data_IF_340093226101
#
_entry.id   IF_340093226101
#
_cell.length_a   1.000
_cell.length_b   1.000
_cell.length_c   1.000
_cell.angle_alpha   90.00
_cell.angle_beta   90.00
_cell.angle_gamma   90.00
#
_symmetry.space_group_name_H-M   'P 1'
#
loop_
_entity.id
_entity.type
_entity.pdbx_description
1 polymer ?
#
# COMPACT_ATOMS: atom_id res chain seq x y z
N UNK A 1 36.16 -43.14 -1.30
CA UNK A 1 34.91 -41.90 -1.88
C UNK A 1 34.78 -41.29 -1.33
N UNK A 2 34.40 -39.95 -1.92
CA UNK A 2 34.14 -38.40 -1.26
C UNK A 2 33.01 -38.40 -1.95
N UNK A 3 31.63 -38.43 -1.29
CA UNK A 3 30.89 -38.01 -1.91
C UNK A 3 30.78 -36.32 -2.26
N UNK A 4 30.31 -36.21 -3.32
CA UNK A 4 30.20 -34.57 -3.54
C UNK A 4 28.73 -34.57 -3.44
N UNK A 5 28.63 -33.25 -2.55
CA UNK A 5 27.12 -32.43 -1.97
C UNK A 5 27.04 -31.70 -3.47
N UNK A 6 26.42 -32.15 -4.13
CA UNK A 6 25.55 -31.31 -4.90
C UNK A 6 24.78 -29.99 -4.26
N UNK A 7 25.51 -28.88 -4.91
CA UNK A 7 24.96 -27.29 -3.95
C UNK A 7 23.90 -27.34 -5.07
N UNK A 8 22.45 -27.26 -4.36
CA UNK A 8 21.38 -26.95 -5.24
C UNK A 8 21.73 -25.31 -5.88
N UNK A 9 21.40 -25.30 -6.91
CA UNK A 9 21.39 -23.77 -7.25
C UNK A 9 20.38 -22.78 -6.81
N UNK A 10 20.37 -21.46 -6.17
CA UNK A 10 20.08 -20.78 -5.74
C UNK A 10 19.38 -20.34 -6.67
N UNK A 11 18.21 -20.33 -7.27
CA UNK A 11 17.43 -19.72 -7.87
C UNK A 11 17.14 -18.47 -7.16
N UNK A 12 17.97 -17.46 -7.98
CA UNK A 12 17.61 -15.92 -7.99
C UNK A 12 16.63 -15.39 -8.28
N UNK A 13 15.96 -14.66 -7.34
CA UNK A 13 14.24 -14.65 -7.65
C UNK A 13 14.02 -13.77 -8.53
N UNK A 14 13.20 -13.98 -10.00
CA UNK A 14 13.51 -13.12 -10.71
C UNK A 14 12.45 -11.88 -10.35
N UNK A 15 13.19 -11.10 -10.70
CA UNK A 15 12.81 -9.63 -10.81
C UNK A 15 11.76 -9.16 -11.44
N UNK A 16 10.81 -9.17 -11.10
CA UNK A 16 9.34 -9.38 -11.91
C UNK A 16 9.06 -7.76 -12.40
N UNK A 17 8.95 -7.52 -13.56
CA UNK A 17 8.45 -6.45 -14.47
C UNK A 17 7.57 -5.63 -13.71
N UNK A 18 7.18 -4.14 -13.97
CA UNK A 18 6.01 -3.43 -13.44
C UNK A 18 4.99 -4.36 -14.58
N UNK A 19 5.07 -4.64 -16.12
CA UNK A 19 4.11 -5.10 -16.50
C UNK A 19 2.98 -6.53 -15.98
N UNK A 20 4.73 -7.16 -15.52
CA UNK A 20 3.85 -8.17 -14.66
C UNK A 20 3.49 -8.37 -13.69
N UNK A 21 3.83 -6.88 -12.65
CA UNK A 21 3.22 -6.91 -11.55
C UNK A 21 1.67 -6.60 -11.87
N UNK A 22 1.74 -5.67 -12.94
CA UNK A 22 0.24 -4.65 -12.93
C UNK A 22 -0.85 -6.26 -13.68
N UNK A 23 -0.17 -6.96 -14.22
CA UNK A 23 -1.25 -8.53 -14.89
C UNK A 23 -1.16 -8.90 -13.48
N UNK A 24 -0.58 -9.31 -12.94
CA UNK A 24 -0.46 -10.34 -11.67
C UNK A 24 -2.08 -9.78 -10.35
N UNK A 25 -1.62 -8.16 -10.14
CA UNK A 25 -2.89 -7.46 -9.36
C UNK A 25 -4.25 -7.19 -10.22
N UNK A 26 -4.34 -6.85 -11.59
CA UNK A 26 -5.96 -7.27 -12.10
C UNK A 26 -6.26 -8.57 -12.37
N UNK A 27 -5.60 -9.53 -12.17
CA UNK A 27 -6.20 -10.62 -12.29
C UNK A 27 -6.82 -11.20 -10.46
N UNK A 28 -6.00 -10.63 -9.33
CA UNK A 28 -5.99 -10.51 -7.83
C UNK A 28 -7.14 -10.13 -8.09
N UNK A 29 -7.33 -8.79 -8.39
CA UNK A 29 -8.34 -7.86 -8.35
C UNK A 29 -9.84 -8.32 -8.61
N UNK A 30 -9.69 -9.19 -9.83
CA UNK A 30 -11.06 -9.64 -10.47
C UNK A 30 -11.46 -11.13 -9.20
N UNK A 31 -10.95 -11.49 -8.73
CA UNK A 31 -11.23 -12.79 -7.86
C UNK A 31 -11.39 -12.06 -6.31
N UNK A 32 -11.77 -13.05 -5.90
CA UNK A 32 -12.26 -12.80 -4.60
C UNK A 32 -11.11 -12.55 -3.58
N UNK A 33 -10.55 -11.43 -3.13
CA UNK A 33 -9.64 -10.91 -2.46
C UNK A 33 -9.72 -11.67 -0.83
N UNK A 34 -8.40 -11.92 -0.23
CA UNK A 34 -8.47 -13.06 1.12
C UNK A 34 -8.67 -11.98 2.21
N UNK A 35 -9.18 -10.97 2.22
CA UNK A 35 -9.45 -10.05 2.98
C UNK A 35 -9.06 -10.40 4.38
N UNK A 36 -9.93 -10.15 5.64
CA UNK A 36 -9.77 -10.69 7.41
C UNK A 36 -8.54 -11.67 7.00
N UNK A 37 -8.80 -12.49 6.24
CA UNK A 37 -7.81 -13.91 6.58
C UNK A 37 -6.14 -13.24 5.87
N UNK A 38 -6.42 -12.42 5.20
CA UNK A 38 -4.32 -12.02 4.89
C UNK A 38 -4.24 -10.78 5.89
N UNK A 39 -5.54 -10.22 6.59
CA UNK A 39 -4.93 -9.21 7.82
C UNK A 39 -4.79 -9.95 8.93
N UNK A 40 -4.84 -10.87 9.08
CA UNK A 40 -4.80 -11.76 10.16
C UNK A 40 -3.17 -11.89 10.51
N UNK A 41 -2.51 -12.15 9.04
CA UNK A 41 -1.39 -12.33 9.18
C UNK A 41 -0.08 -11.61 9.73
N UNK A 42 -0.26 -10.40 9.46
CA UNK A 42 0.26 -9.78 9.98
C UNK A 42 -0.84 -8.15 11.17
N UNK A 43 -2.00 -8.40 11.40
CA UNK A 43 -2.18 -7.55 12.46
C UNK A 43 -1.64 -7.82 13.48
N UNK A 44 -1.77 -6.52 14.76
CA UNK A 44 -1.00 -6.53 15.55
C UNK A 44 -1.89 -7.08 16.68
N UNK A 45 -1.33 -7.21 17.83
CA UNK A 45 -1.48 -8.41 18.70
C UNK A 45 -3.66 -7.63 18.85
N UNK A 46 -4.40 -8.43 18.89
CA UNK A 46 -5.71 -7.92 19.16
C UNK A 46 -5.60 -7.32 20.57
N UNK A 47 -6.62 -5.83 20.11
CA UNK A 47 -6.56 -5.06 21.21
C UNK A 47 -8.24 -5.57 21.97
N UNK A 48 -8.60 -5.60 23.02
CA UNK A 48 -9.49 -6.06 23.84
C UNK A 48 -10.72 -5.88 22.96
N UNK A 49 -11.64 -6.65 22.25
CA UNK A 49 -12.88 -6.27 21.36
C UNK A 49 -12.45 -5.70 19.54
N UNK A 50 -11.29 -5.87 19.20
CA UNK A 50 -10.99 -6.20 18.41
C UNK A 50 -11.38 -7.43 17.01
N UNK A 51 -12.34 -7.43 16.43
CA UNK A 51 -12.12 -8.47 15.20
C UNK A 51 -11.62 -8.22 13.87
N UNK A 52 -11.20 -8.92 13.33
CA UNK A 52 -10.55 -8.94 11.88
C UNK A 52 -11.71 -8.97 11.54
N UNK A 53 -12.31 -7.73 10.17
CA UNK A 53 -13.12 -8.16 9.26
C UNK A 53 -14.70 -7.87 9.79
N UNK A 54 -14.73 -7.50 11.16
CA UNK A 54 -15.33 -6.54 11.76
C UNK A 54 -15.96 -4.97 11.19
N UNK A 55 -16.54 -4.55 10.88
CA UNK A 55 -16.43 -2.75 10.63
C UNK A 55 -17.65 -2.77 10.91
N UNK A 56 -17.60 -1.53 12.10
CA UNK A 56 -18.56 -0.99 13.06
C UNK A 56 -19.78 0.38 11.91
N UNK A 57 -21.06 0.44 12.10
CA UNK A 57 -21.97 1.09 11.14
C UNK A 57 -21.08 2.37 11.20
N UNK A 58 -20.90 2.83 12.43
CA UNK A 58 -20.90 4.31 12.63
C UNK A 58 -19.08 4.48 11.97
N UNK A 59 -18.53 3.73 11.58
CA UNK A 59 -16.99 3.99 11.20
C UNK A 59 -16.71 4.89 10.08
N UNK A 60 -15.84 5.64 9.98
CA UNK A 60 -15.58 7.03 8.98
C UNK A 60 -14.83 6.34 7.47
N UNK A 61 -14.82 6.64 6.58
CA UNK A 61 -14.70 6.07 5.25
C UNK A 61 -13.09 6.98 4.88
N UNK A 62 -11.89 6.26 4.13
CA UNK A 62 -10.73 7.00 4.26
C UNK A 62 -10.51 6.44 2.66
N UNK A 63 -9.51 6.44 2.12
CA UNK A 63 -8.79 5.86 1.28
C UNK A 63 -7.81 6.29 0.70
N UNK A 64 -6.92 5.05 0.31
CA UNK A 64 -5.16 5.46 0.52
C UNK A 64 -4.67 5.03 -1.24
N UNK A 65 -3.77 5.23 -1.50
CA UNK A 65 -3.39 5.14 -2.71
C UNK A 65 -1.85 4.11 -2.44
N UNK A 66 -1.58 3.05 -3.42
CA UNK A 66 -0.64 2.27 -3.02
C UNK A 66 -0.46 2.03 -4.39
N UNK A 67 1.07 3.10 -5.08
CA UNK A 67 1.06 3.81 -6.16
C UNK A 67 2.81 2.87 -6.59
N UNK A 68 2.75 2.53 -7.51
CA UNK A 68 3.61 1.34 -8.09
C UNK A 68 4.24 2.18 -9.70
N UNK A 69 5.38 1.88 -8.99
CA UNK A 69 6.29 3.06 -10.11
C UNK A 69 7.67 2.53 -10.20
N UNK A 70 8.47 2.65 -11.65
CA UNK A 70 9.29 2.72 -11.84
C UNK A 70 10.50 3.25 -11.06
N UNK A 71 11.31 3.46 -10.21
CA UNK A 71 12.62 4.15 -9.46
C UNK A 71 13.84 2.99 -9.92
N UNK A 72 14.56 3.95 -10.83
CA UNK A 72 15.90 2.98 -11.79
C UNK A 72 15.38 2.03 -12.21
N UNK A 73 14.34 1.74 -13.30
CA UNK A 73 14.15 0.62 -14.05
C UNK A 73 13.43 -0.62 -12.95
N UNK A 74 13.43 -0.06 -11.79
CA UNK A 74 13.01 -1.88 -10.59
C UNK A 74 11.27 -1.03 -10.20
N UNK A 75 10.57 -1.92 -9.92
CA UNK A 75 8.99 -1.74 -9.39
C UNK A 75 9.26 -0.75 -8.04
N UNK A 76 9.09 -0.15 -7.52
CA UNK A 76 8.76 0.51 -6.27
C UNK A 76 7.10 0.49 -5.79
N UNK A 77 7.20 0.57 -4.37
CA UNK A 77 5.94 1.01 -3.95
C UNK A 77 5.88 2.80 -2.88
N UNK A 78 5.48 3.66 -3.39
CA UNK A 78 5.38 4.83 -2.79
C UNK A 78 4.69 4.50 -1.23
N UNK A 79 5.43 5.57 -0.14
CA UNK A 79 5.31 5.13 1.07
C UNK A 79 5.42 6.68 1.69
N UNK A 80 4.53 6.47 2.60
CA UNK A 80 5.25 7.93 3.02
C UNK A 80 5.31 7.89 4.73
N UNK A 81 6.57 9.00 5.25
CA UNK A 81 6.30 9.16 7.20
C UNK A 81 5.31 10.29 7.06
N UNK A 82 3.93 9.78 8.34
CA UNK A 82 3.42 11.20 8.51
C UNK A 82 4.05 12.13 9.50
N UNK A 83 3.98 13.23 9.24
CA UNK A 83 4.53 14.58 10.08
C UNK A 83 4.27 14.38 11.69
N UNK A 84 5.37 14.80 12.25
CA UNK A 84 5.42 14.67 13.49
C UNK A 84 4.49 16.19 14.43
N UNK A 85 3.81 16.56 13.71
CA UNK A 85 3.09 17.61 14.37
C UNK A 85 1.64 17.49 14.27
N UNK A 86 1.27 16.02 13.66
CA UNK A 86 0.05 15.55 13.49
C UNK A 86 -0.24 15.29 14.79
N UNK A 87 -1.76 14.58 15.64
CA UNK A 87 -2.15 14.99 16.57
C UNK A 87 -2.34 13.39 16.48
N UNK A 88 -2.31 12.56 15.79
CA UNK A 88 -3.20 11.32 15.21
C UNK A 88 -1.97 10.97 14.82
N UNK A 89 -1.16 9.47 14.80
CA UNK A 89 -0.44 8.89 13.65
C UNK A 89 1.12 9.30 13.45
N UNK A 90 1.29 10.35 14.49
CA UNK A 90 2.81 11.17 13.52
C UNK A 90 4.14 10.20 14.06
N UNK A 91 4.33 10.44 12.64
CA UNK A 91 5.83 9.57 12.48
C UNK A 91 5.68 8.11 12.04
N UNK A 92 4.24 7.83 11.50
CA UNK A 92 3.89 6.23 11.32
C UNK A 92 4.29 6.09 9.64
N UNK A 93 4.77 4.96 9.66
CA UNK A 93 4.44 4.72 8.02
C UNK A 93 3.44 4.43 7.68
N UNK A 94 2.60 5.06 6.47
CA UNK A 94 1.42 5.12 5.89
C UNK A 94 1.85 4.99 3.74
N UNK A 95 0.43 5.03 3.25
CA UNK A 95 -0.01 5.26 2.23
C UNK A 95 -0.38 6.37 1.62
N UNK A 96 -0.11 7.54 0.76
CA UNK A 96 -0.30 8.20 0.88
C UNK A 96 -2.56 8.13 1.03
N UNK A 97 -2.92 9.48 2.15
CA UNK A 97 -4.11 9.04 1.87
C UNK A 97 -4.82 9.49 2.93
N UNK A 98 -6.16 9.91 2.96
CA UNK A 98 -6.74 10.61 3.93
C UNK A 98 -8.68 10.08 4.21
N UNK A 99 -9.35 11.07 4.61
CA UNK A 99 -11.12 10.95 4.44
C UNK A 99 -11.44 10.88 3.40
N UNK A 100 -12.61 10.17 2.93
CA UNK A 100 -13.79 10.49 1.85
C UNK A 100 -14.36 11.91 1.76
N UNK A 101 -14.30 12.61 0.92
CA UNK A 101 -15.29 13.97 1.34
C UNK A 101 -16.65 13.45 0.49
N UNK A 102 -17.71 14.13 0.41
CA UNK A 102 -19.36 13.81 0.28
C UNK A 102 -19.39 14.08 -1.23
N UNK A 103 -19.84 12.85 -1.71
CA UNK A 103 -20.15 12.31 -3.20
C UNK A 103 -18.33 12.18 -3.75
N UNK A 104 -17.67 11.57 -2.92
CA UNK A 104 -16.54 11.36 -3.31
C UNK A 104 -16.21 9.75 -3.98
N UNK A 105 -15.66 9.09 -4.53
CA UNK A 105 -15.22 7.68 -4.69
C UNK A 105 -14.50 7.38 -4.27
N UNK A 106 -13.65 6.26 -3.92
CA UNK A 106 -12.31 5.38 -2.96
C UNK A 106 -11.35 6.01 -4.08
N UNK A 107 -11.72 5.87 -5.40
CA UNK A 107 -10.73 6.31 -6.08
C UNK A 107 -10.03 7.74 -6.28
N UNK A 108 -11.16 8.31 -6.13
CA UNK A 108 -11.15 9.91 -6.14
C UNK A 108 -10.54 10.37 -4.81
N UNK A 109 -10.32 9.71 -3.76
CA UNK A 109 -10.27 10.33 -2.61
C UNK A 109 -8.73 10.02 -2.52
N UNK A 110 -8.21 8.46 -2.78
CA UNK A 110 -6.96 8.00 -3.06
C UNK A 110 -5.71 9.31 -3.60
N UNK A 111 -6.44 9.86 -5.11
CA UNK A 111 -5.97 10.59 -5.84
C UNK A 111 -5.60 11.74 -5.51
N UNK A 112 -7.26 12.68 -5.17
CA UNK A 112 -6.50 13.75 -4.39
C UNK A 112 -5.83 13.68 -3.26
N UNK A 113 -5.82 12.65 -2.56
CA UNK A 113 -5.08 12.90 -1.38
C UNK A 113 -3.66 12.71 -1.26
N UNK A 114 -3.23 11.82 -2.10
CA UNK A 114 -1.84 11.39 -3.06
C UNK A 114 -1.34 12.85 -3.47
N UNK A 115 -2.15 13.47 -4.44
CA UNK A 115 -1.92 14.96 -4.96
C UNK A 115 -1.47 15.94 -4.07
N UNK A 116 -2.31 15.88 -2.70
CA UNK A 116 -2.21 16.96 -2.00
C UNK A 116 -0.72 16.93 -0.52
N UNK A 117 -0.94 15.30 -0.51
CA UNK A 117 0.08 15.39 0.78
C UNK A 117 1.62 14.91 -0.24
N UNK A 118 1.78 14.41 -1.83
CA UNK A 118 3.20 14.25 -2.13
C UNK A 118 3.55 14.48 -3.46
N UNK A 119 2.03 15.45 -4.03
CA UNK A 119 2.16 16.31 -4.78
C UNK A 119 2.13 15.34 -6.64
N UNK A 120 1.46 13.87 -6.45
CA UNK A 120 1.41 13.04 -7.14
C UNK A 120 0.09 13.21 -8.55
N UNK A 121 0.29 13.86 -9.45
CA UNK A 121 -0.21 14.11 -10.69
C UNK A 121 -1.59 12.71 -11.15
N UNK A 122 -2.73 12.69 -10.62
CA UNK A 122 -3.63 12.29 -10.74
C UNK A 122 -4.13 11.50 -12.44
N UNK A 123 -3.51 12.40 -13.21
CA UNK A 123 -4.05 12.49 -14.83
C UNK A 123 -3.00 11.37 -15.27
N UNK A 124 -1.82 10.70 -14.38
CA UNK A 124 -0.91 10.55 -14.83
C UNK A 124 -0.66 9.14 -13.83
N UNK A 125 -1.92 8.50 -12.93
CA UNK A 125 -2.30 7.34 -12.48
C UNK A 125 -3.27 6.28 -13.20
N UNK A 126 -2.42 5.45 -13.52
CA UNK A 126 -4.02 4.42 -13.78
C UNK A 126 -4.36 3.54 -12.42
N UNK A 127 -5.64 3.78 -12.46
CA UNK A 127 -6.60 3.00 -11.28
C UNK A 127 -6.37 1.31 -11.68
N UNK A 128 -5.87 0.48 -11.14
CA UNK A 128 -5.79 -0.89 -11.36
C UNK A 128 -6.87 -1.60 -10.92
N UNK A 129 -7.47 -1.53 -9.52
CA UNK A 129 -8.24 -2.25 -8.15
C UNK A 129 -8.23 -1.43 -7.16
N UNK A 130 -8.77 -2.09 -6.40
CA UNK A 130 -8.46 -1.78 -4.78
C UNK A 130 -8.22 -3.26 -4.06
N UNK A 131 -7.69 -3.15 -3.11
CA UNK A 131 -7.63 -3.92 -2.33
C UNK A 131 -8.39 -4.30 -1.70
N UNK A 132 -8.44 -5.30 -0.15
CA UNK A 132 -9.73 -5.69 0.75
C UNK A 132 -9.39 -4.39 1.58
N UNK A 133 -10.64 -4.05 2.33
CA UNK A 133 -11.16 -3.12 3.13
C UNK A 133 -10.31 -3.40 4.33
N UNK A 134 -9.40 -2.25 5.26
CA UNK A 134 -9.30 -2.42 6.66
C UNK A 134 -9.95 -2.02 7.74
N UNK A 135 -10.52 -1.99 8.65
CA UNK A 135 -11.15 -1.41 9.60
C UNK A 135 -9.71 -0.78 10.49
N UNK A 136 -9.42 0.25 10.87
CA UNK A 136 -8.57 0.65 11.90
C UNK A 136 -8.92 1.67 12.83
N UNK A 137 -9.43 0.93 14.43
CA UNK A 137 -9.55 0.45 15.43
C UNK A 137 -9.85 2.01 16.10
N UNK A 138 -8.58 2.36 16.23
CA UNK A 138 -7.44 3.51 17.01
C UNK A 138 -8.44 4.42 16.60
N UNK A 139 -8.49 5.28 14.88
CA UNK A 139 -9.15 5.99 14.49
C UNK A 139 -10.64 5.55 14.08
N UNK A 140 -11.22 4.71 14.28
CA UNK A 140 -12.72 4.14 13.27
C UNK A 140 -12.94 4.49 12.45
N UNK A 141 -11.79 4.37 11.93
CA UNK A 141 -11.95 4.31 10.22
C UNK A 141 -11.80 3.06 9.50
N UNK A 142 -12.53 3.19 8.39
CA UNK A 142 -12.41 1.80 7.18
C UNK A 142 -11.15 2.63 5.86
N UNK A 143 -10.21 1.94 5.94
CA UNK A 143 -9.78 2.05 5.05
C UNK A 143 -9.42 1.77 3.85
N UNK A 144 -9.77 2.38 2.09
CA UNK A 144 -9.83 1.13 1.39
C UNK A 144 -8.49 1.75 0.40
N UNK A 145 -8.01 0.71 0.56
CA UNK A 145 -6.38 0.98 -0.43
C UNK A 145 -6.62 0.30 -1.96
N UNK A 146 -6.21 1.69 -2.75
CA UNK A 146 -6.29 1.33 -3.93
C UNK A 146 -5.04 1.20 -4.55
N UNK A 147 -4.95 0.68 -5.95
CA UNK A 147 -4.09 0.04 -6.23
C UNK A 147 -3.98 1.24 -7.64
N UNK A 148 -2.86 1.96 -7.96
CA UNK A 148 -2.59 2.53 -8.82
C UNK A 148 -0.92 2.49 -9.61
N UNK A 149 -0.94 2.37 -10.94
CA UNK A 149 0.42 2.61 -11.07
C UNK A 149 0.40 3.44 -12.57
N UNK A 150 2.13 3.86 -11.97
CA UNK A 150 1.93 4.86 -13.71
C UNK A 150 3.74 4.64 -13.64
N UNK A 151 3.67 4.52 -15.24
CA UNK A 151 5.45 4.75 -15.81
C UNK A 151 6.07 5.51 -16.01
N UNK A 152 5.53 6.76 -15.68
CA UNK A 152 6.38 7.89 -15.15
C UNK A 152 7.58 8.44 -14.29
N UNK A 153 8.17 9.05 -14.08
CA UNK A 153 8.97 9.23 -13.42
C UNK A 153 8.35 10.69 -12.24
N UNK A 154 8.33 9.83 -10.83
CA UNK A 154 7.26 10.97 -10.05
C UNK A 154 8.27 12.04 -9.42
N UNK A 155 7.64 13.06 -9.77
CA UNK A 155 8.02 14.74 -9.19
C UNK A 155 7.28 14.88 -7.84
N UNK A 156 8.13 14.16 -6.81
CA UNK A 156 7.29 14.61 -5.57
C UNK A 156 7.60 15.69 -4.70
N UNK A 157 6.26 16.26 -4.46
CA UNK A 157 6.12 17.56 -3.70
C UNK A 157 5.49 17.59 -2.85
N UNK A 158 6.22 17.89 -1.35
CA UNK A 158 5.56 17.37 -0.02
C UNK A 158 4.31 18.36 0.52
N UNK A 159 3.98 18.12 1.30
CA UNK A 159 2.94 18.76 2.05
C UNK A 159 3.71 18.62 3.86
N UNK A 160 4.83 19.51 4.04
CA UNK A 160 5.22 19.37 5.16
C UNK A 160 4.57 19.25 6.14
N UNK A 161 3.45 19.92 6.38
CA UNK A 161 2.22 19.57 7.46
C UNK A 161 2.18 18.17 7.79
N UNK A 162 1.41 17.70 6.82
CA UNK A 162 1.32 16.29 6.89
C UNK A 162 2.40 14.92 6.20
N UNK A 163 3.00 15.70 6.14
CA UNK A 163 4.21 14.46 5.10
C UNK A 163 6.00 14.71 5.67
N UNK A 164 6.56 13.98 6.34
CA UNK A 164 7.87 14.59 7.07
C UNK A 164 8.80 13.85 5.65
N UNK A 165 8.37 13.07 5.20
CA UNK A 165 8.94 12.16 3.51
C UNK A 165 8.58 11.11 3.40
N UNK A 166 9.14 11.03 2.11
CA UNK A 166 8.68 9.95 1.31
C UNK A 166 9.34 8.27 1.82
N UNK A 167 9.27 7.35 1.75
CA UNK A 167 9.81 6.35 1.55
C UNK A 167 9.39 5.26 0.18
N UNK A 168 10.41 4.80 -0.17
CA UNK A 168 10.05 4.19 -1.33
C UNK A 168 10.77 2.67 -1.34
N UNK A 169 9.93 1.56 -1.37
CA UNK A 169 9.95 0.48 -1.23
C UNK A 169 10.15 -0.92 -2.36
N UNK A 170 11.13 -1.42 -3.00
CA UNK A 170 11.31 -2.17 -3.75
C UNK A 170 10.03 -3.33 -3.50
N UNK A 171 9.43 -3.88 -4.56
CA UNK A 171 8.16 -4.81 -4.60
C UNK A 171 8.86 -6.31 -4.49
N UNK A 172 10.31 -6.33 -4.80
CA UNK A 172 11.32 -7.45 -4.09
C UNK A 172 11.55 -7.72 -2.89
N UNK A 173 11.69 -6.57 -2.31
CA UNK A 173 11.74 -6.61 -0.84
C UNK A 173 10.29 -6.53 -0.15
N UNK A 174 9.38 -5.80 -0.13
CA UNK A 174 8.19 -6.62 0.01
C UNK A 174 7.85 -7.68 -0.41
N UNK A 175 8.03 -8.21 -1.05
CA UNK A 175 7.32 -9.73 -1.37
C UNK A 175 8.57 -10.57 -0.81
N UNK A 176 9.58 -10.07 -0.10
CA UNK A 176 10.32 -11.39 0.44
C UNK A 176 9.92 -12.12 1.66
N UNK A 177 9.88 -13.59 1.66
CA UNK A 177 9.21 -14.15 2.96
C UNK A 177 10.30 -13.67 4.44
N UNK A 178 11.13 -13.28 4.24
CA UNK A 178 11.74 -13.09 5.29
C UNK A 178 11.40 -11.48 6.09
N UNK A 179 10.58 -10.81 5.32
CA UNK A 179 9.71 -9.32 5.86
C UNK A 179 8.32 -9.63 5.88
N UNK A 180 8.16 -11.22 6.21
CA UNK A 180 6.98 -11.26 6.72
C UNK A 180 6.58 -11.64 8.12
N UNK A 181 7.65 -11.41 8.78
CA UNK A 181 7.91 -12.03 10.36
C UNK A 181 7.14 -10.53 11.45
#
# INVERSE_FOLDING_TARGET
MRTAVRCCPTVAAEVLTLYQIETRLRLACDKTLPGSAAHRILAPRPRQDWQPGQIPAAARRAAALALLYLRNGTPHLLLTVRSQQLQIHAGQLSLPGGMLEKGETISQAALREAHEEVGIDAGRVRVIGALSSLHIPVSNVVLYPVLGITNEALRIRLAETEVERVVEVSIQELSSPNNLR
#
